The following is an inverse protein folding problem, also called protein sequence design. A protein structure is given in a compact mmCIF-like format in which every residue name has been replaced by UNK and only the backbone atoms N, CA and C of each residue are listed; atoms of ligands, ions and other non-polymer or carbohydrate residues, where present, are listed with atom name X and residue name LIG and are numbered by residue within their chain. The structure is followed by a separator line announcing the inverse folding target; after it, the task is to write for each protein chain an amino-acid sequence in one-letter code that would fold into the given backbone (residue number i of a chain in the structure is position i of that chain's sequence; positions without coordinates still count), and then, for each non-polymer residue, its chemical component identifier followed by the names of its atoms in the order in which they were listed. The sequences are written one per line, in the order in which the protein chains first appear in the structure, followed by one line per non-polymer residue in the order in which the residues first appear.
data_IF_618793441600
#
_entry.id   IF_618793441600
#
_cell.length_a   1.000
_cell.length_b   1.000
_cell.length_c   1.000
_cell.angle_alpha   90.00
_cell.angle_beta   90.00
_cell.angle_gamma   90.00
#
_symmetry.space_group_name_H-M   'P 1'
#
loop_
_entity.id
_entity.type
_entity.pdbx_description
1 polymer ?
#
# COMPACT_ATOMS: atom_id res chain seq x y z
N UNK A 1 18.44 -3.39 -9.02
CA UNK A 1 17.63 -4.23 -8.10
C UNK A 1 16.11 -4.42 -8.85
N UNK A 2 15.36 -4.89 -9.14
CA UNK A 2 13.82 -5.46 -9.89
C UNK A 2 13.13 -5.18 -8.53
N UNK A 3 12.29 -4.95 -8.21
CA UNK A 3 10.89 -4.41 -7.00
C UNK A 3 9.79 -5.67 -7.86
N UNK A 4 9.22 -6.75 -7.46
CA UNK A 4 8.36 -6.85 -7.89
C UNK A 4 7.54 -7.76 -7.00
N UNK A 5 6.11 -7.46 -7.40
CA UNK A 5 4.73 -8.38 -6.32
C UNK A 5 4.79 -7.05 -5.49
N UNK A 6 4.97 -5.57 -5.04
CA UNK A 6 4.79 -4.67 -4.44
C UNK A 6 3.85 -3.80 -5.14
N UNK A 7 2.36 -3.78 -4.94
CA UNK A 7 1.08 -3.37 -5.29
C UNK A 7 0.91 -1.90 -4.26
N UNK A 8 0.69 -2.28 -3.36
CA UNK A 8 0.64 -1.37 -2.42
C UNK A 8 -0.83 -0.71 -2.54
N UNK A 9 -1.79 -1.24 -3.41
CA UNK A 9 -2.95 -0.97 -3.72
C UNK A 9 -4.75 -0.58 -2.69
N UNK A 10 -3.94 -0.32 -1.51
CA UNK A 10 -4.42 -0.33 -0.29
C UNK A 10 -6.36 0.29 -0.61
N UNK A 11 -5.73 1.66 -1.14
CA UNK A 11 -6.78 2.67 -0.91
C UNK A 11 -8.09 2.53 -1.50
N UNK A 12 -8.36 2.17 -2.52
CA UNK A 12 -9.42 1.60 -3.48
C UNK A 12 -9.79 0.54 -2.76
N UNK A 13 -9.39 0.05 -1.61
CA UNK A 13 -10.03 -1.07 -0.75
C UNK A 13 -10.64 -1.08 0.43
N UNK A 14 -10.17 0.35 1.06
CA UNK A 14 -11.32 1.15 2.13
C UNK A 14 -12.56 1.82 2.20
N UNK A 15 -13.11 1.09 2.71
CA UNK A 15 -14.68 2.13 3.14
C UNK A 15 -15.04 2.16 4.34
N UNK A 16 -16.09 3.30 4.99
CA UNK A 16 -16.37 3.29 6.06
C UNK A 16 -17.77 3.03 6.04
N UNK A 17 -18.29 2.70 6.87
CA UNK A 17 -19.26 2.26 7.20
C UNK A 17 -20.07 3.26 7.92
N UNK A 18 -21.84 3.70 7.76
CA UNK A 18 -22.67 4.21 8.20
C UNK A 18 -22.56 3.96 10.01
N UNK A 19 -21.70 3.47 10.42
CA UNK A 19 -21.31 3.45 11.78
C UNK A 19 -19.71 3.88 12.49
N UNK A 20 -19.06 4.65 11.34
CA UNK A 20 -17.80 4.95 11.20
C UNK A 20 -17.04 4.26 11.86
N UNK A 21 -17.34 2.95 11.34
CA UNK A 21 -16.44 1.53 11.24
C UNK A 21 -15.59 1.52 9.68
N UNK A 22 -14.10 1.76 9.98
CA UNK A 22 -13.03 1.23 8.89
C UNK A 22 -13.05 0.09 8.42
N UNK A 23 -13.40 -0.36 7.03
CA UNK A 23 -12.84 -1.74 6.44
C UNK A 23 -12.36 -1.56 5.64
N UNK A 24 -11.35 -2.64 5.78
CA UNK A 24 -10.66 -3.15 4.08
C UNK A 24 -10.94 -4.50 3.79
N UNK A 25 -11.04 -4.09 2.25
CA UNK A 25 -11.39 -5.10 1.57
C UNK A 25 -10.46 -5.79 0.89
N UNK A 26 -9.83 -7.21 1.41
CA UNK A 26 -9.14 -7.66 0.55
C UNK A 26 -9.24 -8.52 -0.60
N UNK A 27 -8.61 -8.42 -1.49
CA UNK A 27 -9.14 -9.02 -2.92
C UNK A 27 -7.69 -10.31 -2.70
N UNK A 28 -7.40 -11.45 -2.60
CA UNK A 28 -6.59 -12.57 -2.83
C UNK A 28 -7.03 -13.17 -3.95
N UNK A 29 -6.01 -13.02 -4.74
CA UNK A 29 -5.21 -13.98 -5.86
C UNK A 29 -6.58 -15.28 -6.12
N UNK A 30 -6.23 -15.88 -5.50
CA UNK A 30 -7.10 -17.60 -5.57
C UNK A 30 -8.72 -17.34 -5.23
N UNK A 31 -9.05 -15.95 -4.93
CA UNK A 31 -10.46 -15.58 -4.22
C UNK A 31 -11.40 -15.04 -5.16
N UNK A 32 -10.90 -15.12 -6.65
CA UNK A 32 -10.82 -14.52 -7.76
C UNK A 32 -12.33 -13.04 -8.12
N UNK A 33 -13.64 -13.83 -6.82
CA UNK A 33 -14.36 -12.99 -6.61
C UNK A 33 -15.07 -12.32 -5.97
N UNK A 34 -14.26 -12.75 -4.80
CA UNK A 34 -14.58 -12.24 -3.02
C UNK A 34 -14.13 -11.73 -2.94
N UNK A 35 -14.01 -10.27 -2.18
CA UNK A 35 -13.39 -9.36 -1.61
C UNK A 35 -13.73 -10.03 -0.09
N UNK A 36 -12.87 -9.89 1.07
CA UNK A 36 -13.27 -10.00 2.00
C UNK A 36 -13.41 -8.49 3.15
N UNK A 37 -14.41 -8.00 4.13
CA UNK A 37 -13.69 -6.92 4.25
C UNK A 37 -14.12 -6.91 5.55
N UNK A 38 -12.04 -6.75 5.82
CA UNK A 38 -12.20 -6.71 7.72
C UNK A 38 -11.75 -5.49 8.00
N UNK A 39 -12.11 -5.29 9.40
CA UNK A 39 -12.19 -3.82 10.73
C UNK A 39 -10.84 -3.83 10.69
N UNK A 40 -10.30 -2.75 10.43
CA UNK A 40 -9.09 -2.07 10.36
C UNK A 40 -8.74 -1.84 12.27
N UNK A 41 -8.05 -2.71 12.79
CA UNK A 41 -7.98 -2.04 14.25
C UNK A 41 -6.58 -1.94 14.66
N UNK A 42 -6.64 -0.97 15.44
CA UNK A 42 -5.73 -0.39 16.61
C UNK A 42 -5.06 -1.35 17.37
N UNK A 43 -3.98 -0.82 18.14
CA UNK A 43 -3.51 -1.65 19.54
C UNK A 43 -4.54 -1.81 20.61
N UNK A 44 -5.43 -0.66 20.90
CA UNK A 44 -6.63 -0.85 21.93
C UNK A 44 -7.94 -1.26 21.33
N UNK A 45 -7.85 -2.19 20.59
CA UNK A 45 -9.00 -3.16 20.19
C UNK A 45 -10.51 -2.25 19.40
N UNK A 46 -9.40 -1.11 19.35
CA UNK A 46 -11.26 -0.01 18.83
C UNK A 46 -10.31 0.12 16.98
N UNK A 47 -11.10 0.47 16.19
CA UNK A 47 -11.12 0.77 14.70
C UNK A 47 -10.15 1.65 14.35
N UNK A 48 -9.41 1.40 13.93
CA UNK A 48 -8.17 2.66 13.60
C UNK A 48 -9.51 3.84 12.67
N UNK A 49 -9.25 5.15 12.67
CA UNK A 49 -9.66 6.05 12.66
C UNK A 49 -9.00 6.36 10.71
N UNK A 50 -9.63 6.73 9.68
CA UNK A 50 -9.21 7.10 8.76
C UNK A 50 -8.02 7.76 8.26
N UNK A 51 -8.15 9.31 9.00
CA UNK A 51 -6.75 9.53 8.78
C UNK A 51 -5.59 8.93 9.75
N UNK A 52 -5.74 8.11 10.65
CA UNK A 52 -4.69 7.63 11.16
C UNK A 52 -3.97 6.36 9.94
N UNK A 53 -4.97 5.69 9.71
CA UNK A 53 -4.42 4.86 8.42
C UNK A 53 -3.88 5.84 7.23
N UNK A 54 -4.76 6.67 6.93
CA UNK A 54 -3.73 7.32 5.40
C UNK A 54 -2.37 8.15 6.19
N UNK A 55 -1.99 8.54 7.27
CA UNK A 55 -1.03 9.05 8.10
C UNK A 55 0.40 7.75 7.38
N UNK A 56 -0.53 6.49 7.80
CA UNK A 56 0.55 5.27 7.92
C UNK A 56 1.02 5.19 6.45
N UNK A 57 0.01 5.02 5.87
CA UNK A 57 0.41 5.11 3.78
C UNK A 57 1.01 6.56 3.56
N UNK A 58 0.72 7.65 3.97
CA UNK A 58 1.95 8.76 3.72
C UNK A 58 2.85 8.19 4.25
N UNK A 59 3.25 7.88 5.43
CA UNK A 59 5.10 7.71 5.59
C UNK A 59 5.65 6.39 5.00
N UNK A 60 4.73 5.28 4.90
CA UNK A 60 4.75 4.00 4.02
C UNK A 60 5.20 4.72 2.17
N UNK A 61 4.68 5.34 1.69
CA UNK A 61 4.86 5.89 0.60
C UNK A 61 5.91 6.90 0.55
N UNK A 62 6.32 7.66 1.51
CA UNK A 62 7.14 8.69 1.57
C UNK A 62 8.55 8.18 1.10
N UNK A 63 8.73 6.44 2.73
CA UNK A 63 9.72 6.23 2.66
C UNK A 63 10.40 5.83 1.01
N UNK A 64 9.42 5.69 0.09
CA UNK A 64 10.19 4.93 -0.81
C UNK A 64 11.23 6.09 -1.38
N UNK A 65 10.31 7.06 -1.46
CA UNK A 65 11.31 8.71 -2.16
C UNK A 65 12.79 8.43 -1.50
N UNK A 66 13.05 8.23 -0.26
CA UNK A 66 14.36 8.22 0.31
C UNK A 66 15.10 7.11 0.78
N UNK A 67 14.25 5.83 0.13
CA UNK A 67 15.30 5.03 -0.17
C UNK A 67 15.69 5.34 -1.79
N UNK A 68 14.98 6.00 -2.82
CA UNK A 68 15.11 6.16 -4.00
C UNK A 68 16.54 6.73 -3.92
N UNK A 69 16.21 7.92 -3.20
CA UNK A 69 17.42 9.13 -3.16
C UNK A 69 18.73 8.06 -1.92
N UNK A 70 18.62 7.30 -1.59
CA UNK A 70 19.68 6.83 -0.94
C UNK A 70 20.25 5.64 -2.33
N UNK A 71 19.27 5.06 -2.55
CA UNK A 71 20.07 4.42 -3.65
C UNK A 71 21.09 4.96 -4.89
N UNK A 72 20.21 5.86 -5.47
CA UNK A 72 20.61 6.82 -6.41
C UNK A 72 22.43 7.19 -5.59
N UNK A 73 22.42 8.04 -4.70
CA UNK A 73 23.18 8.15 -4.04
C UNK A 73 24.35 7.21 -4.02
N UNK A 74 24.02 5.66 -3.97
CA UNK A 74 25.42 4.74 -3.93
C UNK A 74 25.56 4.57 -5.17
N UNK A 75 24.84 4.96 -6.34
CA UNK A 75 24.93 4.47 -7.73
C UNK A 75 24.44 3.71 -7.93
N UNK A 76 23.12 2.94 -7.33
CA UNK A 76 22.09 2.31 -7.10
C UNK A 76 21.21 2.12 -8.35
N UNK A 77 20.38 1.41 -8.96
CA UNK A 77 18.92 1.89 -9.32
C UNK A 77 18.13 1.05 -8.72
N UNK A 78 16.45 1.42 -8.53
CA UNK A 78 15.45 0.44 -8.07
C UNK A 78 14.69 0.58 -9.17
N UNK A 79 14.54 -0.44 -9.70
CA UNK A 79 12.47 -0.34 -10.81
C UNK A 79 12.06 -1.55 -10.50
N UNK A 80 10.71 -0.87 -10.26
CA UNK A 80 9.63 -1.13 -10.21
C UNK A 80 8.57 -2.13 -11.08
N UNK A 81 8.67 -3.10 -11.11
CA UNK A 81 7.96 -4.29 -12.20
C UNK A 81 7.26 -4.53 -12.11
N UNK A 82 6.30 -4.16 -10.90
CA UNK A 82 4.77 -4.58 -10.80
C UNK A 82 4.22 -3.77 -11.20
N UNK A 83 2.79 -4.50 -11.73
CA UNK A 83 1.94 -4.12 -12.37
C UNK A 83 0.82 -3.77 -11.73
N UNK A 84 0.35 -2.23 -12.18
CA UNK A 84 -0.91 -1.45 -11.39
C UNK A 84 0.12 -1.08 -9.80
N UNK A 85 1.28 -0.82 -9.85
CA UNK A 85 2.02 -0.88 -8.50
C UNK A 85 1.42 0.98 -7.64
N UNK A 86 1.00 1.56 -6.84
CA UNK A 86 0.78 2.33 -6.26
C UNK A 86 1.85 3.02 -5.76
N UNK A 87 3.40 2.15 -5.64
CA UNK A 87 4.64 2.72 -5.05
C UNK A 87 5.25 3.64 -6.81
N UNK A 88 5.23 5.00 -6.57
CA UNK A 88 5.31 5.81 -7.46
C UNK A 88 6.84 5.99 -7.51
N UNK A 89 7.73 6.39 -6.29
CA UNK A 89 8.97 6.27 -6.23
C UNK A 89 10.57 5.86 -7.50
N UNK A 90 10.16 4.66 -7.72
CA UNK A 90 10.56 4.35 -8.96
C UNK A 90 10.50 4.24 -9.85
N UNK A 91 11.94 4.20 -10.67
CA UNK A 91 11.47 3.91 -12.27
C UNK A 91 10.43 3.24 -12.42
N UNK A 92 9.73 2.87 -13.34
CA UNK A 92 9.00 1.78 -13.56
C UNK A 92 9.42 0.88 -14.67
N UNK A 93 9.55 -0.37 -15.59
CA UNK A 93 9.35 -1.05 -16.04
C UNK A 93 8.43 -2.51 -16.22
N UNK A 94 7.99 -2.38 -17.35
CA UNK A 94 7.23 -3.57 -18.03
C UNK A 94 7.98 -4.74 -18.36
N UNK A 95 7.83 -6.02 -17.66
CA UNK A 95 8.29 -7.12 -17.81
C UNK A 95 7.70 -8.06 -19.01
#
# INVERSE_FOLDING_TARGET
IYLAGADHSWLPEITVTDDNVVLMHQKHFYDQNKSQAATVMQENLHSARLYTILYHMYVAFKSYFVLEAYARRLGKEVINVTPGSYIDAFKRMKV
#
